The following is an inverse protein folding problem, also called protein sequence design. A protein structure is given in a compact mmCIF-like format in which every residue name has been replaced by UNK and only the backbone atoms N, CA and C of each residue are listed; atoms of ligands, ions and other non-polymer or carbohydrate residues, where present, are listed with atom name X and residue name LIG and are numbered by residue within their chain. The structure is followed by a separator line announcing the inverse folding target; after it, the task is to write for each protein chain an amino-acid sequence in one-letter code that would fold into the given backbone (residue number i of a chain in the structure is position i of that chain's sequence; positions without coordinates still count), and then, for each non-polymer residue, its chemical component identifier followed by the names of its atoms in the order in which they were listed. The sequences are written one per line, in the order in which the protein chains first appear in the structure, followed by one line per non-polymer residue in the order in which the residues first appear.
data_IF_982461335323
#
_entry.id   IF_982461335323
#
_cell.length_a   1.000
_cell.length_b   1.000
_cell.length_c   1.000
_cell.angle_alpha   90.00
_cell.angle_beta   90.00
_cell.angle_gamma   90.00
#
_symmetry.space_group_name_H-M   'P 1'
#
loop_
_entity.id
_entity.type
_entity.pdbx_description
1 polymer ?
#
# COMPACT_ATOMS: atom_id res chain seq x y z
N UNK A 1 -9.86 -75.86 -8.85
CA UNK A 1 -11.35 -75.35 -8.51
C UNK A 1 -11.66 -74.23 -7.17
N UNK A 2 -11.01 -72.61 -7.53
CA UNK A 2 -11.69 -72.02 -6.46
C UNK A 2 -11.47 -70.70 -7.08
N UNK A 3 -12.96 -70.33 -7.58
CA UNK A 3 -13.46 -69.00 -7.84
C UNK A 3 -12.99 -68.06 -6.81
N UNK A 4 -12.88 -66.92 -7.14
CA UNK A 4 -13.12 -65.53 -6.44
C UNK A 4 -13.48 -64.71 -7.17
N UNK A 5 -14.70 -64.38 -6.53
CA UNK A 5 -15.42 -63.35 -7.18
C UNK A 5 -14.57 -61.75 -6.85
N UNK A 6 -14.00 -61.38 -7.88
CA UNK A 6 -14.05 -59.91 -7.98
C UNK A 6 -15.03 -59.11 -7.58
N UNK A 7 -14.78 -58.38 -6.30
CA UNK A 7 -15.69 -57.41 -5.92
C UNK A 7 -15.68 -55.96 -6.51
N UNK A 8 -15.90 -55.52 -7.27
CA UNK A 8 -15.86 -54.12 -8.19
C UNK A 8 -16.48 -53.09 -7.51
N UNK A 9 -15.41 -51.96 -6.54
CA UNK A 9 -15.90 -51.17 -6.06
C UNK A 9 -16.15 -50.04 -7.28
N UNK A 10 -17.65 -49.66 -7.90
CA UNK A 10 -17.82 -48.35 -8.52
C UNK A 10 -17.56 -47.58 -7.69
N UNK A 11 -16.61 -46.67 -7.77
CA UNK A 11 -16.33 -45.14 -7.17
C UNK A 11 -17.06 -44.63 -7.52
N UNK A 12 -18.44 -44.42 -7.67
CA UNK A 12 -19.23 -43.38 -8.18
C UNK A 12 -18.89 -42.09 -7.51
N UNK A 13 -17.78 -41.08 -8.12
CA UNK A 13 -17.53 -39.92 -8.34
C UNK A 13 -18.74 -39.44 -8.21
N UNK A 14 -19.46 -38.37 -7.84
CA UNK A 14 -21.02 -38.05 -7.48
C UNK A 14 -20.66 -36.63 -8.33
N UNK A 15 -21.26 -36.55 -9.33
CA UNK A 15 -20.97 -34.71 -9.91
C UNK A 15 -20.99 -33.82 -8.90
N UNK A 16 -20.01 -33.11 -8.23
CA UNK A 16 -20.23 -31.85 -6.95
C UNK A 16 -21.39 -30.82 -7.43
N UNK A 17 -22.32 -31.37 -6.70
CA UNK A 17 -23.69 -29.92 -6.92
C UNK A 17 -23.02 -29.10 -6.75
N UNK A 18 -23.70 -27.76 -7.75
CA UNK A 18 -23.16 -25.99 -6.89
C UNK A 18 -24.03 -26.16 -6.17
N UNK A 19 -25.21 -26.42 -6.27
CA UNK A 19 -26.58 -26.52 -4.65
C UNK A 19 -25.90 -26.62 -3.41
N UNK A 20 -26.07 -25.80 -2.60
CA UNK A 20 -25.62 -25.84 -0.96
C UNK A 20 -26.72 -26.77 -0.80
N UNK A 21 -26.57 -27.62 0.31
CA UNK A 21 -26.76 -28.82 0.86
C UNK A 21 -27.55 -28.35 1.78
N UNK A 22 -28.57 -29.38 3.38
CA UNK A 22 -28.35 -29.29 4.81
C UNK A 22 -27.26 -29.69 4.92
N UNK A 23 -26.17 -30.86 4.43
CA UNK A 23 -25.10 -31.59 4.93
C UNK A 23 -23.88 -30.18 4.54
N UNK A 24 -23.93 -29.75 3.47
CA UNK A 24 -23.09 -28.52 3.88
C UNK A 24 -22.75 -27.22 4.87
N UNK A 25 -24.37 -27.15 5.22
CA UNK A 25 -23.95 -26.46 6.57
C UNK A 25 -23.37 -27.15 7.77
N UNK A 26 -24.21 -28.32 8.13
CA UNK A 26 -23.56 -28.84 8.95
C UNK A 26 -21.87 -29.25 9.01
N UNK A 27 -21.61 -29.55 7.78
CA UNK A 27 -20.23 -29.41 8.10
C UNK A 27 -19.77 -28.01 8.31
N UNK A 28 -19.78 -26.99 7.87
CA UNK A 28 -19.57 -25.09 8.24
C UNK A 28 -20.11 -25.38 9.62
N UNK A 29 -20.69 -25.83 9.97
CA UNK A 29 -21.04 -25.39 11.62
C UNK A 29 -20.10 -26.04 12.20
N UNK A 30 -19.16 -26.77 12.03
CA UNK A 30 -17.96 -27.48 12.83
C UNK A 30 -17.05 -25.86 12.68
N UNK A 31 -17.00 -25.57 11.49
CA UNK A 31 -15.60 -24.74 11.62
C UNK A 31 -15.71 -23.51 12.54
N UNK A 32 -17.44 -22.63 12.22
CA UNK A 32 -17.87 -22.09 12.63
C UNK A 32 -18.06 -22.29 14.14
N UNK A 33 -17.80 -23.61 14.72
CA UNK A 33 -18.37 -23.69 16.23
C UNK A 33 -19.53 -23.12 16.35
N UNK A 34 -20.63 -23.56 15.95
CA UNK A 34 -22.37 -23.08 15.85
C UNK A 34 -22.55 -24.76 15.83
N UNK A 35 -23.85 -24.93 16.73
CA UNK A 35 -24.73 -26.22 16.47
C UNK A 35 -25.83 -25.67 16.07
N UNK A 36 -26.90 -26.38 14.98
CA UNK A 36 -28.02 -25.95 14.65
C UNK A 36 -28.70 -27.72 14.48
N UNK A 37 -30.70 -26.82 14.93
CA UNK A 37 -31.42 -28.32 14.38
C UNK A 37 -31.37 -28.47 13.19
N UNK A 38 -31.90 -29.56 12.67
CA UNK A 38 -31.99 -29.86 11.04
C UNK A 38 -32.85 -28.40 10.83
N UNK A 39 -34.02 -28.37 11.30
CA UNK A 39 -35.16 -27.27 11.10
C UNK A 39 -34.81 -25.65 10.71
N UNK A 40 -33.78 -25.46 11.82
CA UNK A 40 -32.76 -24.39 11.75
C UNK A 40 -31.53 -24.32 10.16
N UNK A 41 -31.20 -25.25 10.03
CA UNK A 41 -30.18 -26.26 8.69
C UNK A 41 -31.27 -25.44 7.58
N UNK A 42 -32.43 -26.31 7.86
CA UNK A 42 -33.23 -26.20 6.34
C UNK A 42 -33.77 -24.71 5.74
N UNK A 43 -33.85 -23.23 7.09
CA UNK A 43 -34.00 -22.30 6.94
C UNK A 43 -33.25 -21.72 6.34
N UNK A 44 -31.64 -21.97 6.62
CA UNK A 44 -30.73 -21.29 6.05
C UNK A 44 -30.16 -21.43 4.96
N UNK A 45 -30.83 -22.25 4.13
CA UNK A 45 -30.33 -23.08 2.76
C UNK A 45 -30.48 -21.93 1.70
N UNK A 46 -31.57 -21.07 1.80
CA UNK A 46 -31.84 -20.10 0.90
C UNK A 46 -31.04 -19.12 1.32
N UNK A 47 -30.80 -18.48 2.57
CA UNK A 47 -30.10 -17.17 2.72
C UNK A 47 -28.69 -17.45 2.14
N UNK A 48 -28.05 -18.74 2.94
CA UNK A 48 -26.67 -19.11 2.35
C UNK A 48 -26.37 -19.01 1.15
N UNK A 49 -27.48 -19.59 0.09
CA UNK A 49 -27.35 -19.63 -0.95
C UNK A 49 -27.50 -18.14 -2.18
N UNK A 50 -28.32 -17.18 -1.27
CA UNK A 50 -28.46 -15.71 -1.83
C UNK A 50 -26.92 -14.77 -1.31
N UNK A 51 -26.31 -15.52 -0.05
CA UNK A 51 -24.88 -14.78 0.18
C UNK A 51 -23.78 -15.27 -1.01
N UNK A 52 -24.01 -16.84 -1.61
CA UNK A 52 -23.10 -17.17 -2.43
C UNK A 52 -23.24 -16.25 -3.84
N UNK A 53 -24.33 -16.45 -4.05
CA UNK A 53 -24.74 -15.28 -5.30
C UNK A 53 -24.34 -13.82 -5.58
N UNK A 54 -24.34 -13.22 -3.88
CA UNK A 54 -24.05 -12.30 -3.82
C UNK A 54 -22.14 -11.93 -3.74
N UNK A 55 -21.60 -13.24 -3.47
CA UNK A 55 -20.07 -13.38 -3.50
C UNK A 55 -19.92 -13.57 -4.74
N UNK A 56 -20.42 -14.71 -5.97
CA UNK A 56 -19.95 -14.18 -7.36
C UNK A 56 -19.93 -13.55 -8.25
N UNK A 57 -21.76 -12.60 -7.82
CA UNK A 57 -21.30 -10.94 -8.12
C UNK A 57 -20.05 -9.93 -8.06
N UNK A 58 -19.84 -10.42 -6.66
CA UNK A 58 -18.73 -9.49 -6.33
C UNK A 58 -17.54 -9.70 -7.08
N UNK A 59 -17.31 -10.83 -7.17
CA UNK A 59 -15.95 -11.74 -7.52
C UNK A 59 -15.89 -11.71 -9.63
N UNK A 60 -17.32 -11.59 -9.43
CA UNK A 60 -17.31 -11.10 -10.93
C UNK A 60 -17.39 -10.00 -11.83
N UNK A 61 -17.29 -8.90 -10.94
CA UNK A 61 -17.40 -7.34 -10.64
C UNK A 61 -15.88 -7.07 -11.36
N UNK A 62 -15.65 -6.84 -12.30
CA UNK A 62 -13.95 -6.20 -13.07
C UNK A 62 -13.83 -4.74 -12.59
N UNK A 63 -13.52 -4.90 -11.73
CA UNK A 63 -12.74 -3.23 -11.47
C UNK A 63 -11.35 -2.86 -11.63
N UNK A 64 -10.89 -2.14 -12.57
CA UNK A 64 -9.64 -1.67 -12.57
C UNK A 64 -9.07 -1.36 -11.68
N UNK A 65 -7.77 -1.65 -10.84
CA UNK A 65 -6.91 -0.90 -9.77
C UNK A 65 -7.36 0.36 -10.06
N UNK A 66 -7.47 1.40 -11.02
CA UNK A 66 -7.54 2.90 -10.88
C UNK A 66 -8.74 3.30 -10.17
N UNK A 67 -9.49 2.65 -10.22
CA UNK A 67 -10.70 2.48 -9.27
C UNK A 67 -10.80 2.57 -8.07
N UNK A 68 -10.73 3.92 -7.45
CA UNK A 68 -10.70 4.39 -5.89
C UNK A 68 -11.50 3.26 -5.13
N UNK A 69 -11.79 2.81 -4.01
CA UNK A 69 -12.91 2.55 -3.26
C UNK A 69 -13.32 4.08 -2.92
N UNK A 70 -14.18 4.27 -2.41
CA UNK A 70 -15.16 5.42 -1.69
C UNK A 70 -14.90 5.87 -0.64
N UNK A 71 -13.49 6.01 -0.39
CA UNK A 71 -12.70 7.04 0.53
C UNK A 71 -12.82 8.26 0.39
N UNK A 72 -13.91 9.53 -0.28
CA UNK A 72 -14.01 10.69 -0.45
C UNK A 72 -14.93 11.02 0.92
N UNK A 73 -14.38 10.79 2.14
CA UNK A 73 -14.12 11.52 3.43
C UNK A 73 -14.13 12.96 3.47
N UNK A 74 -15.67 13.54 2.92
CA UNK A 74 -15.61 14.84 2.88
C UNK A 74 -16.33 15.24 4.30
N UNK A 75 -14.95 15.68 5.23
CA UNK A 75 -15.10 16.22 6.75
C UNK A 75 -15.73 17.47 6.91
N UNK A 76 -15.96 17.83 5.30
CA UNK A 76 -16.48 19.46 5.50
C UNK A 76 -18.07 19.25 5.68
N UNK A 77 -18.85 19.84 7.14
CA UNK A 77 -20.56 19.33 7.48
C UNK A 77 -21.17 20.39 6.05
N UNK A 78 -22.21 19.45 5.67
CA UNK A 78 -23.18 20.03 4.91
C UNK A 78 -23.32 21.77 5.34
N UNK A 79 -23.45 22.42 4.14
CA UNK A 79 -23.51 24.16 4.01
C UNK A 79 -22.08 24.36 4.73
N UNK A 80 -21.43 24.16 4.97
CA UNK A 80 -20.10 24.92 5.79
C UNK A 80 -19.38 25.30 4.13
N UNK A 81 -18.53 26.47 4.36
CA UNK A 81 -17.21 26.55 3.34
C UNK A 81 -15.98 26.83 4.08
N UNK A 82 -14.97 25.92 4.20
CA UNK A 82 -13.50 26.49 4.87
C UNK A 82 -12.44 27.35 3.83
N UNK A 83 -13.10 28.60 4.29
CA UNK A 83 -12.31 29.49 3.95
C UNK A 83 -10.55 29.28 3.96
N UNK A 84 -9.84 28.69 3.23
CA UNK A 84 -8.35 28.17 3.29
C UNK A 84 -8.01 29.92 3.18
N UNK A 85 -7.06 30.59 3.58
CA UNK A 85 -6.48 31.61 3.60
C UNK A 85 -5.41 31.43 2.58
N UNK A 86 -5.69 31.92 1.30
CA UNK A 86 -4.80 31.87 0.72
C UNK A 86 -3.20 32.56 1.39
N UNK A 87 -2.06 31.87 1.19
CA UNK A 87 -1.40 32.02 2.15
C UNK A 87 -0.06 31.35 2.17
N UNK A 88 1.30 31.32 1.63
CA UNK A 88 2.60 30.75 2.29
C UNK A 88 2.50 30.50 3.87
N UNK A 89 2.12 29.58 4.71
CA UNK A 89 2.35 29.56 6.23
C UNK A 89 3.78 29.37 5.99
N UNK A 90 3.95 30.83 6.63
CA UNK A 90 5.32 31.09 7.18
C UNK A 90 5.81 30.60 8.39
N UNK A 91 6.31 29.28 8.28
CA UNK A 91 6.64 28.32 8.95
C UNK A 91 8.40 28.73 9.57
N UNK A 92 8.45 29.84 9.88
CA UNK A 92 9.75 30.14 10.40
C UNK A 92 10.34 29.51 12.03
N UNK A 93 9.71 28.47 12.31
CA UNK A 93 9.91 27.96 13.63
C UNK A 93 11.52 27.96 13.84
N UNK A 94 12.25 27.75 12.67
CA UNK A 94 14.03 27.26 12.89
C UNK A 94 14.52 28.39 12.76
N UNK A 95 14.45 29.43 12.89
CA UNK A 95 15.34 30.53 12.58
C UNK A 95 16.56 30.39 13.26
N UNK A 96 17.77 30.75 12.52
CA UNK A 96 19.39 30.52 12.97
C UNK A 96 19.72 29.10 12.68
N UNK A 97 19.02 27.98 12.35
CA UNK A 97 19.31 26.72 12.53
C UNK A 97 20.33 27.00 11.83
N UNK A 98 21.78 26.07 12.27
CA UNK A 98 22.96 25.98 11.12
C UNK A 98 22.47 24.24 10.92
N UNK A 99 23.84 23.74 9.90
CA UNK A 99 23.68 22.82 9.65
C UNK A 99 24.73 22.28 10.51
N UNK A 100 24.83 20.71 10.86
CA UNK A 100 24.97 19.71 11.93
C UNK A 100 27.00 20.38 11.76
N UNK A 101 27.52 19.77 12.49
CA UNK A 101 29.04 19.78 12.72
C UNK A 101 29.38 18.43 11.79
N UNK A 102 28.50 17.41 12.93
CA UNK A 102 28.56 15.91 11.74
C UNK A 102 27.36 15.75 11.06
N UNK A 103 27.49 14.94 9.70
CA UNK A 103 26.41 15.24 8.89
C UNK A 103 25.86 13.66 9.33
N UNK A 104 26.04 12.92 9.76
CA UNK A 104 24.96 11.87 10.47
C UNK A 104 23.93 12.55 11.19
N UNK A 105 24.05 13.49 11.40
CA UNK A 105 23.01 14.36 12.53
C UNK A 105 21.40 14.56 11.71
N UNK A 106 21.91 15.00 10.54
CA UNK A 106 20.72 15.17 9.65
C UNK A 106 20.17 13.74 9.80
N UNK A 107 20.10 12.62 9.71
CA UNK A 107 19.12 11.82 9.64
C UNK A 107 18.17 11.62 10.99
N UNK A 108 18.31 12.72 12.24
CA UNK A 108 17.59 12.79 13.05
C UNK A 108 17.04 14.07 13.31
N UNK A 109 17.31 14.81 12.37
CA UNK A 109 16.12 16.54 11.93
C UNK A 109 15.65 15.67 11.45
N UNK A 110 14.20 16.72 12.57
CA UNK A 110 12.43 16.81 11.47
C UNK A 110 12.53 16.93 10.38
N UNK A 111 11.78 17.02 9.72
CA UNK A 111 11.45 17.42 7.90
C UNK A 111 11.19 19.60 8.10
N UNK A 112 10.66 19.70 9.02
CA UNK A 112 11.03 21.01 9.48
C UNK A 112 11.91 21.65 8.88
N UNK A 113 12.78 21.06 10.03
CA UNK A 113 14.82 21.52 10.19
C UNK A 113 15.19 21.51 8.90
N UNK A 114 15.02 19.88 8.54
CA UNK A 114 15.90 20.32 7.05
C UNK A 114 15.53 21.03 5.57
N UNK A 115 13.92 20.85 6.15
CA UNK A 115 13.30 21.90 5.11
C UNK A 115 14.03 23.48 5.27
N UNK A 116 13.93 23.66 7.06
CA UNK A 116 15.06 25.26 6.69
C UNK A 116 16.12 24.97 6.13
N UNK A 117 16.99 24.06 6.40
CA UNK A 117 18.52 24.13 5.66
C UNK A 117 18.27 24.53 4.32
N UNK A 118 17.39 23.87 3.83
CA UNK A 118 17.18 23.55 1.82
C UNK A 118 16.88 24.94 1.79
N UNK A 119 16.14 25.36 2.36
CA UNK A 119 15.05 27.11 1.98
C UNK A 119 16.61 28.22 2.04
N UNK A 120 16.84 28.18 2.99
CA UNK A 120 18.56 28.86 3.84
C UNK A 120 19.68 28.69 2.75
N UNK A 121 19.34 27.79 2.24
CA UNK A 121 20.43 27.06 0.95
C UNK A 121 21.77 26.78 2.21
N UNK A 122 21.59 26.15 3.24
CA UNK A 122 22.71 25.74 4.24
C UNK A 122 23.27 24.57 3.82
N UNK A 123 22.03 23.32 2.81
CA UNK A 123 22.18 22.30 2.31
C UNK A 123 21.46 22.77 1.22
N UNK A 124 21.68 21.66 0.19
CA UNK A 124 20.97 21.68 -1.54
C UNK A 124 20.42 20.36 -0.88
N UNK A 125 19.17 20.43 -2.39
CA UNK A 125 18.20 19.26 -2.11
C UNK A 125 19.24 17.87 -2.55
N UNK A 126 20.23 18.32 -3.33
CA UNK A 126 20.69 16.97 -4.21
C UNK A 126 21.99 16.32 -3.04
N UNK A 127 22.45 17.35 -2.58
CA UNK A 127 23.58 17.12 -1.37
C UNK A 127 22.81 15.95 0.10
N UNK A 128 21.59 16.90 0.32
CA UNK A 128 20.59 15.95 1.57
C UNK A 128 20.20 14.36 1.09
N UNK A 129 19.53 14.55 -0.29
CA UNK A 129 19.20 13.04 -1.21
C UNK A 129 20.29 12.18 -0.93
N UNK A 130 21.70 12.42 -1.47
CA UNK A 130 22.99 11.78 -1.81
C UNK A 130 23.14 11.53 -0.28
N UNK A 131 23.28 12.05 0.63
CA UNK A 131 23.34 11.63 2.14
C UNK A 131 22.31 10.28 2.38
N UNK A 132 21.49 10.46 2.32
CA UNK A 132 20.31 9.64 2.58
C UNK A 132 20.29 8.62 1.29
N UNK A 133 20.88 8.42 0.38
CA UNK A 133 21.02 7.41 -0.23
C UNK A 133 22.44 6.62 0.25
N UNK A 134 23.57 7.30 0.26
CA UNK A 134 24.76 6.78 1.24
C UNK A 134 24.28 5.95 2.13
N UNK A 135 23.61 6.61 3.17
CA UNK A 135 23.77 6.13 4.13
C UNK A 135 22.51 4.55 4.04
N UNK A 136 21.62 4.84 3.05
CA UNK A 136 21.10 3.52 2.95
C UNK A 136 21.35 2.29 2.46
N UNK A 137 22.84 2.74 1.69
CA UNK A 137 23.20 1.51 1.00
C UNK A 137 24.30 1.29 1.74
N UNK A 138 25.09 1.66 2.82
CA UNK A 138 25.52 1.33 3.85
C UNK A 138 24.58 0.45 4.98
N UNK A 139 23.59 0.71 5.20
CA UNK A 139 22.89 0.08 6.63
C UNK A 139 21.97 -1.20 5.91
N UNK A 140 21.66 -0.84 4.81
CA UNK A 140 20.11 -1.40 3.95
C UNK A 140 21.14 -3.26 4.03
N UNK A 141 22.15 -3.88 4.12
CA UNK A 141 22.64 -4.98 4.37
C UNK A 141 22.39 -5.54 5.79
N UNK A 142 22.08 -5.05 6.74
CA UNK A 142 21.81 -5.22 8.06
C UNK A 142 20.16 -4.86 8.49
N UNK A 143 19.98 -3.72 8.03
CA UNK A 143 18.85 -3.58 8.33
C UNK A 143 17.37 -3.60 7.21
N UNK A 144 17.26 -3.78 6.18
CA UNK A 144 16.69 -4.50 5.08
C UNK A 144 15.66 -3.82 5.04
N UNK A 145 16.13 -2.31 4.89
CA UNK A 145 14.83 -1.47 5.00
C UNK A 145 14.32 -0.85 3.75
N UNK A 146 14.91 -1.25 2.54
CA UNK A 146 14.60 -0.85 1.17
C UNK A 146 14.23 -1.73 0.70
N UNK A 147 13.41 -1.93 -0.51
CA UNK A 147 13.79 -2.77 -1.77
C UNK A 147 14.22 -2.82 -3.12
N UNK A 148 13.76 -1.22 -3.13
CA UNK A 148 14.63 -0.28 -4.31
C UNK A 148 14.85 0.64 -4.24
N UNK A 149 16.03 1.09 -4.26
CA UNK A 149 16.64 2.61 -4.22
C UNK A 149 16.44 3.41 -5.47
N UNK A 150 15.76 3.92 -5.65
CA UNK A 150 15.00 4.75 -7.13
C UNK A 150 16.69 6.01 -7.36
N UNK A 151 17.28 5.75 -7.33
CA UNK A 151 18.50 6.81 -7.43
C UNK A 151 18.43 7.61 -8.14
N UNK A 152 18.59 7.57 -9.48
CA UNK A 152 19.13 8.06 -10.90
C UNK A 152 17.63 9.20 -10.41
N UNK A 153 16.05 8.72 -10.30
CA UNK A 153 14.92 9.52 -9.98
C UNK A 153 15.19 10.69 -8.85
N UNK A 154 15.83 10.37 -7.87
CA UNK A 154 15.60 10.71 -6.80
C UNK A 154 16.57 12.13 -7.01
N UNK A 155 17.84 11.75 -7.30
CA UNK A 155 18.94 12.75 -7.84
C UNK A 155 18.26 13.87 -9.17
N UNK A 156 17.90 13.70 -9.83
CA UNK A 156 17.26 14.45 -11.07
C UNK A 156 15.93 15.12 -10.32
N UNK A 157 15.08 14.13 -9.71
CA UNK A 157 14.31 15.39 -8.60
C UNK A 157 14.81 16.28 -7.99
N UNK A 158 15.89 16.04 -7.49
CA UNK A 158 16.38 16.68 -6.34
C UNK A 158 17.37 18.09 -6.84
N UNK A 159 18.30 17.96 -8.17
CA UNK A 159 17.95 18.72 -8.62
C UNK A 159 17.55 19.85 -9.48
N UNK A 160 16.29 19.32 -9.92
CA UNK A 160 15.31 20.22 -10.80
C UNK A 160 14.60 20.94 -9.12
N UNK A 161 14.40 20.49 -7.80
CA UNK A 161 13.92 20.94 -6.62
C UNK A 161 15.11 22.67 -6.71
N UNK A 162 16.12 21.90 -6.57
CA UNK A 162 17.49 23.26 -6.27
C UNK A 162 17.51 24.24 -7.73
N UNK A 163 17.09 23.74 -8.48
CA UNK A 163 17.01 24.62 -9.53
C UNK A 163 15.81 25.55 -9.46
N UNK A 164 14.30 25.20 -8.89
CA UNK A 164 13.47 25.90 -8.61
C UNK A 164 13.59 26.46 -7.83
N UNK A 165 14.14 26.22 -6.24
CA UNK A 165 14.53 27.29 -5.09
C UNK A 165 15.79 28.11 -5.79
N UNK A 166 16.25 27.85 -6.33
CA UNK A 166 17.24 28.98 -6.65
C UNK A 166 16.26 30.02 -7.50
N UNK A 167 15.71 29.76 -8.50
CA UNK A 167 14.68 30.74 -9.11
C UNK A 167 14.21 31.39 -8.69
N UNK A 168 13.72 30.97 -7.21
CA UNK A 168 12.76 31.65 -6.15
C UNK A 168 11.45 31.14 -5.87
N UNK A 169 11.11 30.08 -6.57
CA UNK A 169 10.26 29.37 -6.15
C UNK A 169 10.17 27.91 -5.65
N UNK A 170 10.14 28.66 -4.27
CA UNK A 170 9.65 27.35 -3.29
C UNK A 170 8.40 27.51 -2.80
N UNK A 171 8.00 25.58 -2.65
CA UNK A 171 6.81 25.32 -3.30
C UNK A 171 6.78 25.13 -1.36
N UNK A 172 7.34 24.90 -0.60
CA UNK A 172 6.89 25.14 1.02
C UNK A 172 7.43 23.77 1.33
N UNK A 173 7.38 23.22 2.52
CA UNK A 173 8.34 22.35 3.45
C UNK A 173 8.46 20.99 2.87
N UNK A 174 7.94 20.50 2.07
CA UNK A 174 8.45 19.23 1.47
C UNK A 174 9.36 19.07 0.02
N UNK A 175 9.48 20.66 -0.69
CA UNK A 175 10.28 20.79 -1.62
C UNK A 175 11.98 20.67 -1.58
N UNK A 176 11.98 19.86 -1.58
CA UNK A 176 13.68 19.48 -2.14
C UNK A 176 13.96 18.21 -0.78
N UNK A 177 12.48 17.31 -0.24
CA UNK A 177 13.37 16.57 0.40
C UNK A 177 13.02 15.20 0.00
N UNK A 178 13.75 14.53 0.17
CA UNK A 178 13.62 12.75 -0.26
C UNK A 178 12.86 12.31 0.59
N UNK A 179 12.23 11.65 0.17
CA UNK A 179 10.79 10.15 0.71
C UNK A 179 11.22 9.14 -0.14
N UNK A 180 10.53 8.21 0.89
CA UNK A 180 10.73 6.69 0.89
C UNK A 180 9.24 6.52 0.91
N UNK A 181 8.62 5.71 0.15
CA UNK A 181 7.54 5.17 -0.90
C UNK A 181 7.05 3.67 -0.37
N UNK A 182 6.09 3.24 0.57
CA UNK A 182 5.73 1.89 0.73
C UNK A 182 5.75 1.39 -0.58
N UNK A 183 6.55 0.06 -0.64
CA UNK A 183 5.96 -1.04 -1.89
C UNK A 183 4.64 -1.68 -2.06
N UNK A 184 3.90 -0.25 -1.93
CA UNK A 184 2.33 -0.62 -2.40
C UNK A 184 1.56 0.39 -3.86
N UNK A 185 2.81 1.63 -3.99
CA UNK A 185 2.78 2.41 -4.48
C UNK A 185 3.43 2.50 -6.10
N UNK A 186 2.77 1.89 -7.15
CA UNK A 186 3.32 1.62 -8.40
C UNK A 186 3.37 3.11 -8.98
N UNK A 187 4.68 2.56 -9.81
CA UNK A 187 5.52 3.95 -10.19
C UNK A 187 6.48 3.12 -11.78
N UNK A 188 5.80 3.75 -13.17
CA UNK A 188 6.77 3.62 -14.21
C UNK A 188 7.99 3.04 -13.75
N UNK A 189 8.46 2.04 -15.16
CA UNK A 189 9.80 1.53 -14.12
C UNK A 189 10.64 1.33 -13.20
N UNK A 190 9.64 1.15 -12.21
CA UNK A 190 10.44 0.73 -10.87
C UNK A 190 9.30 -0.85 -10.50
N UNK A 191 10.11 -1.65 -9.43
CA UNK A 191 8.99 -2.85 -9.25
C UNK A 191 8.22 -2.65 -8.32
N UNK A 192 7.33 -3.10 -8.43
CA UNK A 192 6.04 -3.20 -7.28
C UNK A 192 5.72 -4.37 -6.53
N UNK A 193 6.66 -4.88 -5.40
CA UNK A 193 6.51 -6.44 -5.13
C UNK A 193 5.17 -6.56 -4.19
N UNK A 194 4.60 -5.76 -3.90
CA UNK A 194 3.37 -5.64 -2.44
C UNK A 194 4.00 -6.73 -1.75
N UNK A 195 5.31 -6.72 -0.94
CA UNK A 195 6.22 -7.63 -0.11
C UNK A 195 6.24 -9.03 -0.54
N UNK A 196 5.65 -9.23 -1.74
CA UNK A 196 4.90 -11.26 -1.73
C UNK A 196 6.11 -11.71 -2.88
N UNK A 197 6.59 -13.16 -2.33
CA UNK A 197 7.37 -13.63 -3.48
C UNK A 197 6.87 -13.75 -4.40
N UNK A 198 5.47 -14.63 -5.16
CA UNK A 198 5.11 -14.30 -6.45
C UNK A 198 5.08 -13.07 -7.18
N UNK A 199 5.54 -11.62 -6.80
CA UNK A 199 5.19 -10.67 -7.09
C UNK A 199 6.57 -9.87 -6.98
N UNK A 200 7.40 -10.43 -7.03
CA UNK A 200 9.23 -9.90 -6.72
C UNK A 200 9.55 -9.39 -7.70
N UNK A 201 9.36 -9.70 -9.16
CA UNK A 201 9.31 -9.31 -10.21
C UNK A 201 8.44 -8.53 -11.18
N UNK A 202 7.15 -8.02 -10.08
CA UNK A 202 6.03 -7.80 -10.78
C UNK A 202 6.79 -5.85 -11.11
N UNK A 203 6.44 -5.39 -12.65
CA UNK A 203 6.38 -3.86 -12.90
C UNK A 203 5.14 -3.74 -13.35
N UNK A 204 4.28 -2.67 -12.91
CA UNK A 204 3.38 -2.14 -13.32
C UNK A 204 3.27 -0.62 -14.00
N UNK A 205 2.58 -0.35 -14.90
CA UNK A 205 2.69 0.54 -15.96
C UNK A 205 1.85 1.80 -15.76
N UNK A 206 0.97 1.55 -14.24
CA UNK A 206 0.00 2.33 -14.19
C UNK A 206 0.05 2.94 -12.65
N UNK A 207 0.02 4.50 -12.87
CA UNK A 207 0.23 5.07 -11.15
C UNK A 207 -1.04 5.72 -10.65
#
# INVERSE_FOLDING_TARGET
MRLLPLLFILIACRPQSDQITSEDIKSAEKIAALNFTDQERDSLIETVQQHLKSIESIRNLKMNNSVVNSLQFNPIPMNTTISVKDGTSQWSVFKGLKKPENMNDLAFYSIGQLAELIRTQKINSVELTRFFIDRLKRLDTELKSVITITENRAMEQAARADEEIRNGKYRGLLHGIPYGAKDLLAVDSYKTTWGAAPYKDQVLNET
#
